data_IF_047781441246
#
_entry.id   IF_047781441246
#
_cell.length_a   1.000
_cell.length_b   1.000
_cell.length_c   1.000
_cell.angle_alpha   90.00
_cell.angle_beta   90.00
_cell.angle_gamma   90.00
#
_symmetry.space_group_name_H-M   'P 1'
#
loop_
_entity.id
_entity.type
_entity.pdbx_description
1 polymer ?
#
# COMPACT_ATOMS: atom_id res chain seq x y z
N UNK A 1 46.15 22.72 51.10
CA UNK A 1 45.27 24.19 51.36
C UNK A 1 45.00 24.73 50.22
N UNK A 2 43.57 24.89 49.90
CA UNK A 2 42.48 25.81 48.82
C UNK A 2 43.14 25.89 47.69
N UNK A 3 41.98 25.05 46.87
CA UNK A 3 40.64 25.27 46.58
C UNK A 3 40.45 26.34 45.66
N UNK A 4 40.04 26.46 44.57
CA UNK A 4 40.03 27.52 43.89
C UNK A 4 38.36 27.20 43.11
N UNK A 5 37.75 27.22 43.95
CA UNK A 5 36.04 27.13 43.15
C UNK A 5 35.70 27.90 42.09
N UNK A 6 35.29 27.50 41.30
CA UNK A 6 34.76 27.74 39.96
C UNK A 6 33.76 28.13 40.38
N UNK A 7 33.56 29.40 40.60
CA UNK A 7 31.66 30.18 41.34
C UNK A 7 31.30 30.34 39.54
N UNK A 8 30.63 29.89 38.99
CA UNK A 8 29.49 30.59 37.98
C UNK A 8 28.68 31.33 38.70
N UNK A 9 28.80 32.54 38.33
CA UNK A 9 27.39 33.49 38.96
C UNK A 9 26.53 33.16 37.92
N UNK A 10 25.68 32.17 38.23
CA UNK A 10 24.40 32.36 37.62
C UNK A 10 23.46 33.76 37.70
N UNK A 11 23.45 34.06 36.67
CA UNK A 11 22.41 35.55 36.73
C UNK A 11 21.33 35.02 37.02
N UNK A 12 20.80 35.75 37.82
CA UNK A 12 19.25 35.60 38.46
C UNK A 12 18.21 35.07 37.77
N UNK A 13 18.35 35.82 36.35
CA UNK A 13 17.28 35.66 35.30
C UNK A 13 17.28 33.64 34.93
N UNK A 14 18.19 33.59 35.01
CA UNK A 14 18.33 31.95 34.59
C UNK A 14 17.70 31.09 35.97
N UNK A 15 17.55 31.76 37.07
CA UNK A 15 17.32 30.81 38.28
C UNK A 15 15.88 31.04 38.20
N UNK A 16 15.07 32.64 37.49
CA UNK A 16 13.57 32.55 37.45
C UNK A 16 12.85 31.88 36.33
N UNK A 17 13.88 32.13 34.91
CA UNK A 17 13.53 30.82 33.95
C UNK A 17 13.02 29.26 34.17
N UNK A 18 14.33 28.85 35.01
CA UNK A 18 14.38 27.71 35.25
C UNK A 18 13.18 27.38 36.31
N UNK A 19 12.44 28.21 37.65
CA UNK A 19 11.67 28.29 38.17
C UNK A 19 10.80 28.28 37.89
N UNK A 20 10.28 29.08 36.43
CA UNK A 20 8.93 29.10 36.26
C UNK A 20 8.74 28.09 34.68
N UNK A 21 10.03 26.98 34.68
CA UNK A 21 9.91 26.41 33.81
C UNK A 21 9.28 25.09 34.51
N UNK A 22 10.00 24.90 35.87
CA UNK A 22 9.76 24.05 36.66
C UNK A 22 8.13 23.65 37.01
N UNK A 23 7.90 24.87 37.25
CA UNK A 23 6.71 25.58 37.98
C UNK A 23 5.29 24.87 36.42
N UNK A 24 5.46 25.48 35.39
CA UNK A 24 4.72 25.16 33.99
C UNK A 24 5.01 23.17 34.53
N UNK A 25 6.18 22.66 34.44
CA UNK A 25 5.74 21.33 34.16
C UNK A 25 5.30 20.58 35.48
N UNK A 26 5.05 21.29 36.48
CA UNK A 26 4.16 20.85 37.50
C UNK A 26 3.27 20.89 37.28
N UNK A 27 2.59 22.09 36.75
CA UNK A 27 1.07 22.23 36.31
C UNK A 27 0.97 21.65 35.26
N UNK A 28 1.68 21.35 34.49
CA UNK A 28 1.29 20.01 33.24
C UNK A 28 1.48 18.76 33.84
N UNK A 29 2.08 18.34 34.72
CA UNK A 29 2.20 16.61 35.51
C UNK A 29 0.76 16.75 36.08
N UNK A 30 0.04 17.98 36.84
CA UNK A 30 -1.22 17.85 37.59
C UNK A 30 -2.83 17.55 36.45
N UNK A 31 -2.47 18.27 35.28
CA UNK A 31 -3.07 18.00 33.87
C UNK A 31 -2.83 16.73 33.45
N UNK A 32 -1.77 15.91 33.42
CA UNK A 32 -1.22 14.80 32.75
C UNK A 32 -2.37 13.97 32.05
N UNK A 33 -3.24 13.43 33.25
CA UNK A 33 -4.62 12.20 33.07
C UNK A 33 -5.36 12.57 32.42
N UNK A 34 -5.89 13.94 32.89
CA UNK A 34 -6.58 14.62 31.51
C UNK A 34 -6.13 15.14 29.84
N UNK A 35 -5.03 15.51 30.12
CA UNK A 35 -4.16 15.98 28.78
C UNK A 35 -4.14 14.74 27.96
N UNK A 36 -3.69 13.41 28.48
CA UNK A 36 -3.40 11.96 27.97
C UNK A 36 -5.11 11.03 27.18
N UNK A 37 -6.01 11.49 27.96
CA UNK A 37 -7.20 11.29 27.72
C UNK A 37 -7.53 12.24 26.38
N UNK A 38 -7.62 13.17 26.51
CA UNK A 38 -7.86 14.13 25.36
C UNK A 38 -6.90 13.81 24.37
N UNK A 39 -5.98 13.99 24.38
CA UNK A 39 -4.40 13.64 23.61
C UNK A 39 -4.96 12.09 22.53
N UNK A 40 -5.35 11.02 23.75
CA UNK A 40 -5.34 9.78 23.25
C UNK A 40 -6.91 9.83 21.99
N UNK A 41 -7.83 10.77 22.45
CA UNK A 41 -9.04 10.91 21.47
C UNK A 41 -8.92 11.02 20.33
N UNK A 42 -7.58 12.76 20.50
CA UNK A 42 -7.89 13.27 19.26
C UNK A 42 -7.00 12.46 18.10
N UNK A 43 -5.57 11.84 18.46
CA UNK A 43 -4.95 10.94 17.92
C UNK A 43 -5.78 9.83 17.20
N UNK A 44 -6.68 9.05 17.84
CA UNK A 44 -7.74 8.38 17.48
C UNK A 44 -8.57 8.76 16.05
N UNK A 45 -8.72 9.90 16.18
CA UNK A 45 -9.42 10.77 15.35
C UNK A 45 -8.50 11.07 13.55
N UNK A 46 -7.23 11.19 13.80
CA UNK A 46 -6.67 11.77 12.69
C UNK A 46 -5.87 10.78 11.98
N UNK A 47 -5.95 10.86 10.67
CA UNK A 47 -6.27 9.99 9.44
C UNK A 47 -5.34 10.49 8.48
N UNK A 48 -5.20 11.91 8.45
CA UNK A 48 -4.33 13.18 7.13
C UNK A 48 -3.23 13.49 7.61
N UNK A 49 -2.11 12.92 7.16
CA UNK A 49 -0.79 13.38 8.05
C UNK A 49 0.02 14.27 7.22
N UNK A 50 0.95 15.22 7.77
CA UNK A 50 2.34 15.99 7.07
C UNK A 50 3.44 14.62 7.14
N UNK A 51 3.90 14.64 6.02
CA UNK A 51 4.73 13.36 5.89
C UNK A 51 6.11 14.37 6.27
N UNK A 52 7.24 14.16 7.60
CA UNK A 52 8.18 14.89 7.49
C UNK A 52 9.11 14.52 6.43
N UNK A 53 9.92 15.89 6.37
CA UNK A 53 11.35 16.10 5.53
C UNK A 53 11.65 15.12 5.18
N UNK A 54 12.49 14.20 6.51
CA UNK A 54 13.21 13.48 6.28
C UNK A 54 12.64 12.23 5.66
N UNK A 55 11.85 11.97 5.54
CA UNK A 55 10.73 10.75 4.60
C UNK A 55 10.74 11.13 3.25
N UNK A 56 10.29 12.75 3.04
CA UNK A 56 10.30 13.36 1.38
C UNK A 56 11.37 13.27 0.47
N UNK A 57 12.42 13.43 1.53
CA UNK A 57 14.01 13.59 0.70
C UNK A 57 14.45 12.02 0.00
N UNK A 58 13.57 10.98 1.01
CA UNK A 58 14.63 9.90 0.63
C UNK A 58 14.08 9.43 -0.99
N UNK A 59 12.59 9.30 -1.20
CA UNK A 59 11.71 9.59 -2.20
C UNK A 59 11.39 10.82 -3.02
N UNK A 60 12.01 11.81 -3.17
CA UNK A 60 11.29 13.31 -3.51
C UNK A 60 10.46 13.38 -4.70
N UNK A 61 9.71 13.39 -4.53
CA UNK A 61 8.37 13.71 -6.12
C UNK A 61 7.09 12.92 -5.22
N UNK A 62 7.57 11.69 -4.62
CA UNK A 62 6.43 10.96 -4.34
C UNK A 62 5.30 11.46 -3.58
N UNK A 63 5.30 12.37 -2.78
CA UNK A 63 4.80 12.97 -1.57
C UNK A 63 3.76 14.41 -2.25
N UNK A 64 4.81 14.72 -3.43
CA UNK A 64 4.25 16.33 -3.56
C UNK A 64 3.12 16.23 -4.96
N UNK A 65 2.23 16.82 -4.86
CA UNK A 65 1.27 16.80 -6.01
C UNK A 65 1.65 17.85 -6.96
N UNK A 66 1.35 17.11 -8.39
CA UNK A 66 1.84 17.88 -9.22
C UNK A 66 0.75 18.62 -10.09
N UNK A 67 -0.74 18.23 -10.10
CA UNK A 67 -1.52 18.70 -10.76
C UNK A 67 -2.80 19.45 -10.47
N UNK A 68 -3.39 18.59 -9.35
CA UNK A 68 -4.37 18.91 -8.58
C UNK A 68 -4.11 19.19 -6.77
N UNK A 69 -4.15 19.57 -6.18
CA UNK A 69 -4.57 19.95 -4.86
C UNK A 69 -5.74 19.71 -4.22
N UNK A 70 -5.64 18.91 -3.18
CA UNK A 70 -7.29 18.18 -2.20
C UNK A 70 -6.87 18.52 -0.82
N UNK A 71 -8.08 18.75 -0.35
CA UNK A 71 -7.94 19.22 1.09
C UNK A 71 -7.01 20.33 1.07
N UNK A 72 -6.35 20.27 2.64
CA UNK A 72 -5.85 21.85 3.32
C UNK A 72 -4.19 22.16 2.98
N UNK A 73 -3.93 21.18 2.83
CA UNK A 73 -2.24 20.76 3.05
C UNK A 73 -1.41 21.46 2.12
N UNK A 74 -2.14 21.30 0.65
CA UNK A 74 -1.23 22.07 -0.63
C UNK A 74 -2.38 22.91 -1.04
N UNK A 75 -3.39 23.70 -0.39
CA UNK A 75 -4.53 24.77 -1.12
C UNK A 75 -3.13 26.08 -1.20
N UNK A 76 -3.70 26.97 -2.56
CA UNK A 76 -3.02 28.10 -2.68
C UNK A 76 -1.71 27.67 -3.06
N UNK A 77 -1.41 26.46 -3.11
CA UNK A 77 0.10 26.35 -3.74
C UNK A 77 0.17 26.93 -5.20
N UNK A 78 1.34 27.44 -5.87
CA UNK A 78 1.43 28.38 -6.83
C UNK A 78 1.50 27.58 -7.87
N UNK A 79 2.00 26.36 -7.82
CA UNK A 79 1.93 25.46 -9.62
C UNK A 79 0.57 24.64 -9.22
N UNK A 80 -0.14 24.46 -8.45
CA UNK A 80 -1.26 23.58 -8.38
C UNK A 80 -3.09 24.81 -8.80
N UNK A 81 -2.65 25.96 -9.07
CA UNK A 81 -3.39 26.82 -8.98
C UNK A 81 -4.11 26.88 -10.39
N UNK A 82 -3.61 26.06 -11.98
CA UNK A 82 -4.15 25.98 -12.55
C UNK A 82 -5.69 24.95 -12.90
N UNK A 83 -6.04 23.75 -11.64
CA UNK A 83 -6.89 23.27 -11.73
C UNK A 83 -7.96 23.76 -10.99
N UNK A 84 -7.52 24.48 -9.89
CA UNK A 84 -8.85 25.63 -9.29
C UNK A 84 -10.08 25.81 -9.80
N UNK A 85 -10.00 26.50 -11.14
CA UNK A 85 -11.12 26.66 -11.72
C UNK A 85 -11.86 25.36 -12.82
N UNK A 86 -10.97 24.47 -12.97
CA UNK A 86 -11.75 22.94 -12.71
C UNK A 86 -12.50 22.85 -11.79
N UNK A 87 -11.97 22.93 -10.53
CA UNK A 87 -13.26 22.65 -9.52
C UNK A 87 -14.46 23.30 -9.13
N UNK A 88 -13.90 24.62 -9.40
CA UNK A 88 -14.68 25.31 -9.21
C UNK A 88 -16.11 25.44 -10.45
N UNK A 89 -15.76 25.19 -11.45
CA UNK A 89 -16.80 24.19 -13.03
C UNK A 89 -17.44 22.69 -12.28
N UNK A 90 -16.54 22.15 -11.82
CA UNK A 90 -17.15 21.10 -11.41
C UNK A 90 -17.38 21.42 -10.07
N UNK A 91 -18.01 22.41 -8.99
CA UNK A 91 -18.99 22.73 -8.09
C UNK A 91 -20.44 23.32 -8.92
N UNK A 92 -19.90 23.98 -9.55
CA UNK A 92 -21.28 24.68 -10.34
C UNK A 92 -22.04 23.35 -10.71
N UNK A 93 -21.21 22.58 -11.79
CA UNK A 93 -22.22 21.38 -12.64
C UNK A 93 -22.79 20.57 -11.35
N UNK A 94 -22.01 20.59 -10.35
CA UNK A 94 -22.65 19.46 -9.08
C UNK A 94 -23.83 19.92 -8.66
N UNK A 95 -23.73 21.35 -8.52
CA UNK A 95 -25.15 22.18 -7.34
C UNK A 95 -26.47 22.42 -9.10
N UNK A 96 -25.92 22.46 -9.95
CA UNK A 96 -27.28 22.71 -11.09
C UNK A 96 -27.79 21.13 -11.43
N UNK A 97 -26.97 19.62 -10.96
CA UNK A 97 -27.64 19.18 -10.99
C UNK A 97 -28.61 18.25 -9.98
N UNK A 98 -27.94 18.95 -8.90
CA UNK A 98 -28.76 18.38 -7.93
C UNK A 98 -30.25 19.71 -7.98
N UNK A 99 -29.82 20.48 -8.46
CA UNK A 99 -30.99 21.58 -7.75
C UNK A 99 -31.52 21.62 -6.34
N UNK A 100 -30.30 21.88 -5.84
CA UNK A 100 -30.08 22.49 -4.13
C UNK A 100 -29.13 23.62 -4.04
N UNK A 101 -29.69 24.38 -3.28
CA UNK A 101 -28.84 25.47 -3.52
C UNK A 101 -27.31 25.54 -2.70
N UNK A 102 -26.14 25.62 -2.70
CA UNK A 102 -24.95 25.70 -1.88
C UNK A 102 -25.15 25.54 -0.22
N UNK A 103 -25.73 26.35 0.13
CA UNK A 103 -26.15 26.08 1.56
C UNK A 103 -26.64 25.14 2.25
N UNK A 104 -27.64 24.39 1.50
CA UNK A 104 -27.68 22.74 2.00
C UNK A 104 -26.45 21.85 2.22
N UNK A 105 -25.34 22.19 1.31
CA UNK A 105 -24.03 21.62 1.63
C UNK A 105 -23.56 22.02 2.68
N UNK A 106 -23.50 23.55 3.13
CA UNK A 106 -22.90 23.70 4.28
C UNK A 106 -23.19 23.63 5.36
N UNK A 107 -25.07 23.39 5.60
CA UNK A 107 -25.25 23.04 6.56
C UNK A 107 -25.34 21.50 7.06
N UNK A 108 -25.30 20.59 5.95
CA UNK A 108 -25.26 19.30 5.91
C UNK A 108 -23.80 19.31 6.59
N UNK A 109 -22.79 19.64 6.35
CA UNK A 109 -21.38 19.44 6.48
C UNK A 109 -21.20 20.08 7.88
N UNK A 110 -21.87 21.27 7.91
CA UNK A 110 -21.14 22.07 9.55
C UNK A 110 -21.74 20.92 10.78
N UNK A 111 -22.19 19.69 10.93
CA UNK A 111 -22.14 19.01 12.36
C UNK A 111 -21.04 18.14 12.66
N UNK A 112 -20.45 18.16 11.13
CA UNK A 112 -19.14 17.17 11.18
C UNK A 112 -17.98 18.15 11.07
N UNK A 113 -17.86 19.13 11.32
CA UNK A 113 -16.89 20.12 10.66
C UNK A 113 -15.80 20.33 12.07
N UNK A 114 -16.22 19.71 13.31
CA UNK A 114 -14.93 19.27 14.18
C UNK A 114 -14.09 17.82 13.89
N UNK A 115 -14.85 17.06 13.66
CA UNK A 115 -14.55 15.44 13.04
C UNK A 115 -13.69 15.70 12.00
N UNK A 116 -14.48 16.28 10.80
CA UNK A 116 -13.23 16.61 9.84
C UNK A 116 -12.14 17.56 9.83
N UNK A 117 -12.08 18.72 11.19
CA UNK A 117 -10.75 18.96 11.71
C UNK A 117 -9.63 18.00 12.04
N UNK A 118 -10.43 16.96 13.25
CA UNK A 118 -9.37 15.99 13.60
C UNK A 118 -9.12 14.97 13.24
N UNK A 119 -9.44 15.11 11.41
CA UNK A 119 -8.59 14.19 10.40
C UNK A 119 -7.28 14.51 10.10
N UNK A 120 -7.01 15.84 10.55
CA UNK A 120 -5.74 16.54 10.00
C UNK A 120 -5.26 16.56 11.08
N UNK A 121 -3.57 15.97 10.81
CA UNK A 121 -2.56 16.67 11.84
C UNK A 121 -2.05 17.55 11.88
N UNK A 122 -2.03 18.23 12.63
CA UNK A 122 -1.56 19.58 12.86
C UNK A 122 -1.88 20.48 11.55
N UNK A 123 -3.52 21.11 11.81
CA UNK A 123 -4.03 22.00 10.72
C UNK A 123 -3.33 23.26 11.40
N UNK A 124 -3.25 24.07 10.02
CA UNK A 124 -2.54 25.21 10.82
C UNK A 124 -3.81 26.11 11.18
N UNK A 125 -3.52 27.36 11.52
CA UNK A 125 -4.20 28.01 12.66
C UNK A 125 -5.54 28.74 11.96
N UNK A 126 -4.91 28.75 10.48
CA UNK A 126 -5.97 30.10 9.30
C UNK A 126 -7.60 28.84 9.41
N UNK A 127 -6.94 27.57 9.18
CA UNK A 127 -8.25 26.22 8.94
C UNK A 127 -8.84 26.30 10.60
N UNK A 128 -8.68 26.46 11.76
CA UNK A 128 -9.38 26.43 12.63
C UNK A 128 -10.59 27.28 12.81
N UNK A 129 -9.33 29.12 12.65
CA UNK A 129 -10.66 30.01 13.08
C UNK A 129 -11.64 30.40 11.92
N UNK A 130 -11.46 29.90 10.97
CA UNK A 130 -12.67 30.12 9.85
C UNK A 130 -13.27 28.79 8.92
N UNK A 131 -14.33 28.58 10.21
CA UNK A 131 -15.50 27.23 9.37
C UNK A 131 -15.81 27.09 8.45
N UNK A 132 -16.25 28.53 7.95
CA UNK A 132 -16.92 28.85 6.45
C UNK A 132 -16.16 28.68 5.23
N UNK A 133 -14.70 29.22 5.28
CA UNK A 133 -13.43 28.92 4.95
C UNK A 133 -13.01 27.53 4.54
N UNK A 134 -13.17 27.23 5.24
CA UNK A 134 -12.60 25.84 5.91
C UNK A 134 -13.58 24.58 5.03
N UNK A 135 -14.98 24.80 5.34
CA UNK A 135 -15.59 23.92 4.77
C UNK A 135 -16.06 24.18 3.04
N UNK A 136 -15.73 25.73 2.65
CA UNK A 136 -15.81 25.58 1.50
C UNK A 136 -14.69 24.82 0.64
N UNK A 137 -13.73 24.75 1.39
CA UNK A 137 -12.14 23.83 0.43
C UNK A 137 -12.96 22.61 0.28
N UNK A 138 -13.27 21.50 1.40
CA UNK A 138 -14.34 20.63 1.77
C UNK A 138 -15.32 20.32 0.58
N UNK A 139 -16.07 21.17 0.13
CA UNK A 139 -17.49 21.16 -0.82
C UNK A 139 -16.53 21.20 -1.95
N UNK A 140 -16.01 22.41 -2.64
CA UNK A 140 -15.21 22.07 -4.05
C UNK A 140 -14.20 21.17 -4.13
N UNK A 141 -13.27 20.95 -3.10
CA UNK A 141 -12.88 19.49 -3.47
C UNK A 141 -13.75 18.53 -3.52
N UNK A 142 -14.41 18.30 -2.26
CA UNK A 142 -15.18 16.88 -2.58
C UNK A 142 -16.22 16.82 -3.69
N UNK A 143 -16.38 17.88 -4.30
CA UNK A 143 -17.28 18.23 -5.24
C UNK A 143 -16.56 17.79 -6.97
N UNK A 144 -15.21 18.30 -6.71
CA UNK A 144 -14.27 17.60 -8.11
C UNK A 144 -14.05 16.39 -7.94
N UNK A 145 -13.68 16.09 -6.71
CA UNK A 145 -13.56 14.24 -6.61
C UNK A 145 -14.66 13.58 -7.52
N UNK A 146 -15.87 13.56 -6.77
CA UNK A 146 -17.23 13.23 -6.85
C UNK A 146 -17.21 13.37 -8.57
N UNK A 147 -17.13 14.39 -9.32
CA UNK A 147 -17.38 14.84 -10.87
C UNK A 147 -16.44 14.37 -11.84
N UNK A 148 -14.51 13.93 -11.12
CA UNK A 148 -13.59 13.25 -11.78
C UNK A 148 -14.10 12.20 -11.92
N UNK A 149 -14.42 11.47 -10.87
CA UNK A 149 -14.79 9.96 -10.89
C UNK A 149 -16.02 9.51 -11.72
N UNK A 150 -17.10 10.30 -11.57
CA UNK A 150 -18.22 10.11 -12.79
C UNK A 150 -18.14 10.41 -14.02
N UNK A 151 -17.23 11.09 -14.62
CA UNK A 151 -17.25 11.36 -15.75
C UNK A 151 -15.87 10.33 -16.59
N UNK A 152 -14.82 9.83 -15.19
CA UNK A 152 -13.74 9.02 -15.95
C UNK A 152 -14.79 7.19 -16.16
N UNK A 153 -15.46 7.13 -15.37
CA UNK A 153 -16.41 5.93 -15.04
C UNK A 153 -17.59 5.94 -15.62
N UNK A 154 -17.94 6.67 -16.41
CA UNK A 154 -19.12 7.13 -17.29
C UNK A 154 -18.74 6.80 -18.76
N UNK A 155 -19.75 5.73 -19.60
CA UNK A 155 -19.71 5.88 -20.56
C UNK A 155 -19.94 7.49 -21.56
N UNK A 156 -19.18 7.77 -23.08
CA UNK A 156 -19.35 8.82 -23.43
C UNK A 156 -20.22 9.81 -23.76
N UNK A 157 -21.32 9.01 -23.93
CA UNK A 157 -22.63 10.10 -23.95
C UNK A 157 -23.32 10.09 -22.86
N UNK A 158 -22.99 9.64 -22.03
CA UNK A 158 -23.11 9.89 -20.37
C UNK A 158 -22.78 11.06 -19.66
N UNK A 159 -21.22 11.75 -20.23
CA UNK A 159 -20.67 12.36 -20.12
C UNK A 159 -21.35 13.72 -20.38
N UNK A 160 -22.22 14.21 -21.16
CA UNK A 160 -22.68 14.98 -21.79
C UNK A 160 -23.86 15.49 -21.21
N UNK A 161 -24.35 14.16 -20.97
CA UNK A 161 -25.53 14.87 -19.97
C UNK A 161 -25.62 15.12 -18.80
N UNK A 162 -23.99 15.03 -17.88
CA UNK A 162 -23.44 15.57 -17.19
C UNK A 162 -23.49 17.23 -16.98
N UNK A 163 -23.44 17.84 -18.23
CA UNK A 163 -22.90 18.95 -18.35
C UNK A 163 -21.79 19.22 -19.26
N UNK A 164 -21.08 18.40 -18.91
CA UNK A 164 -19.80 18.54 -19.90
C UNK A 164 -19.64 18.67 -21.69
N UNK A 165 -18.74 19.21 -21.87
CA UNK A 165 -18.84 19.30 -23.57
C UNK A 165 -17.75 18.24 -23.92
N UNK A 166 -18.36 17.81 -24.93
CA UNK A 166 -16.96 17.15 -25.61
C UNK A 166 -15.32 17.05 -26.30
N UNK A 167 -15.21 18.22 -25.79
CA UNK A 167 -13.81 19.50 -25.86
C UNK A 167 -13.65 19.18 -24.54
N UNK A 168 -13.90 19.35 -23.28
CA UNK A 168 -13.59 19.64 -22.00
C UNK A 168 -12.62 19.19 -21.80
N UNK A 169 -11.77 20.07 -21.51
CA UNK A 169 -10.09 19.72 -21.43
C UNK A 169 -9.63 18.35 -20.02
N UNK A 170 -11.25 18.58 -18.88
CA UNK A 170 -10.72 18.01 -17.75
C UNK A 170 -11.70 16.93 -17.59
N UNK A 171 -13.28 17.05 -17.60
CA UNK A 171 -13.91 16.32 -17.72
C UNK A 171 -14.72 15.41 -19.01
N UNK A 172 -14.10 15.52 -20.19
CA UNK A 172 -14.53 14.88 -21.03
C UNK A 172 -13.77 13.57 -21.44
N UNK A 173 -13.71 12.88 -22.37
CA UNK A 173 -13.18 11.26 -23.09
C UNK A 173 -11.84 11.77 -23.05
N UNK A 174 -11.35 12.94 -23.46
CA UNK A 174 -9.93 12.98 -23.56
C UNK A 174 -9.71 13.47 -22.61
N UNK A 175 -10.06 14.45 -21.44
CA UNK A 175 -9.41 14.73 -20.33
C UNK A 175 -9.61 13.49 -19.50
N UNK A 176 -10.35 12.07 -19.37
CA UNK A 176 -9.98 11.02 -19.09
C UNK A 176 -9.12 10.18 -19.62
N UNK A 177 -8.72 10.30 -20.59
CA UNK A 177 -7.37 9.99 -21.12
C UNK A 177 -6.14 10.26 -20.20
N UNK A 178 -6.07 11.70 -20.64
CA UNK A 178 -4.84 12.63 -20.34
C UNK A 178 -4.53 13.23 -19.26
N UNK A 179 -5.48 13.47 -18.26
CA UNK A 179 -5.53 14.38 -17.16
C UNK A 179 -5.76 12.83 -15.77
N UNK A 180 -6.90 12.27 -16.05
CA UNK A 180 -7.02 11.22 -15.01
C UNK A 180 -5.85 10.42 -14.33
N UNK A 181 -4.84 9.68 -15.21
CA UNK A 181 -3.96 9.23 -14.90
C UNK A 181 -2.93 10.09 -13.89
N UNK A 182 -2.95 11.48 -13.77
CA UNK A 182 -1.89 12.38 -12.61
C UNK A 182 -2.83 12.90 -12.25
N UNK A 183 -4.04 12.84 -12.17
CA UNK A 183 -4.94 13.37 -10.88
C UNK A 183 -5.49 12.19 -9.90
N UNK A 184 -5.45 10.42 -10.87
CA UNK A 184 -5.54 9.88 -9.60
C UNK A 184 -4.00 9.61 -8.51
N UNK A 185 -2.92 9.53 -9.43
CA UNK A 185 -1.49 9.90 -8.58
C UNK A 185 -2.13 11.04 -7.20
N UNK A 186 -2.49 11.89 -7.48
CA UNK A 186 -1.94 13.18 -6.71
C UNK A 186 -3.85 12.54 -5.67
N UNK A 187 -4.62 12.38 -6.07
CA UNK A 187 -5.66 11.83 -5.22
C UNK A 187 -5.32 10.44 -4.47
N UNK A 188 -4.25 9.40 -4.73
CA UNK A 188 -3.81 8.87 -3.60
C UNK A 188 -2.67 9.35 -2.66
N UNK A 189 -1.91 10.65 -2.59
CA UNK A 189 -1.37 11.05 -1.68
C UNK A 189 -1.49 11.16 -0.57
N UNK A 190 -0.78 11.11 0.59
CA UNK A 190 -1.28 10.98 1.86
C UNK A 190 -1.60 12.57 2.36
N UNK A 191 -0.98 13.28 2.19
CA UNK A 191 -1.04 15.13 2.11
C UNK A 191 -1.96 15.33 1.39
N UNK A 192 -2.80 14.98 0.47
CA UNK A 192 -3.39 15.71 -0.50
C UNK A 192 -4.71 14.89 -0.46
N UNK A 193 -5.39 14.64 0.82
CA UNK A 193 -6.40 14.29 1.26
C UNK A 193 -7.86 15.31 1.53
N UNK A 194 -8.98 14.31 1.36
CA UNK A 194 -10.05 14.73 2.17
C UNK A 194 -10.32 13.71 3.09
N UNK A 195 -11.13 13.80 4.42
CA UNK A 195 -11.97 12.78 4.62
C UNK A 195 -12.92 12.17 3.68
N UNK A 196 -12.80 10.95 4.14
CA UNK A 196 -13.97 9.92 3.27
C UNK A 196 -15.54 10.48 3.93
N UNK A 197 -15.67 10.67 5.18
CA UNK A 197 -16.46 11.39 5.63
C UNK A 197 -17.21 12.81 5.17
N UNK A 198 -16.41 13.17 4.46
CA UNK A 198 -16.64 14.48 3.60
C UNK A 198 -17.73 14.10 2.35
N UNK A 199 -16.87 13.29 2.03
CA UNK A 199 -17.48 12.90 0.89
C UNK A 199 -18.68 12.10 0.67
N UNK A 200 -18.85 11.39 1.65
CA UNK A 200 -19.79 10.75 1.68
C UNK A 200 -21.35 11.61 2.24
N UNK A 201 -20.40 12.77 2.74
CA UNK A 201 -22.02 14.02 3.84
C UNK A 201 -22.77 14.60 2.19
N UNK A 202 -21.44 14.88 1.47
CA UNK A 202 -21.38 15.49 0.21
C UNK A 202 -23.16 14.64 -1.01
N UNK A 203 -21.86 13.33 -1.24
CA UNK A 203 -22.61 12.44 -1.83
C UNK A 203 -24.34 12.30 -1.63
N UNK A 204 -24.38 11.65 -0.36
CA UNK A 204 -25.86 11.75 0.35
C UNK A 204 -26.35 13.36 0.08
N UNK A 205 -26.05 13.76 0.54
CA UNK A 205 -26.48 15.42 0.28
C UNK A 205 -27.16 15.67 -1.22
N UNK A 206 -26.38 14.99 -2.02
CA UNK A 206 -26.98 15.62 -3.40
C UNK A 206 -28.31 14.60 -4.06
N UNK A 207 -28.66 13.92 -3.46
CA UNK A 207 -30.15 12.99 -3.75
C UNK A 207 -29.88 12.30 -2.51
N UNK A 208 -31.54 12.41 -1.84
CA UNK A 208 -32.04 11.85 -0.61
C UNK A 208 -32.09 10.01 -0.95
N UNK A 209 -32.57 9.33 -1.93
CA UNK A 209 -32.37 8.04 -2.69
C UNK A 209 -31.13 7.32 -1.66
N UNK A 210 -30.16 8.24 -1.62
CA UNK A 210 -28.73 7.81 -1.01
C UNK A 210 -28.67 7.49 0.20
N UNK A 211 -29.79 8.32 1.05
CA UNK A 211 -29.43 7.45 2.38
C UNK A 211 -29.21 6.69 2.99
N UNK A 212 -29.60 5.21 2.04
CA UNK A 212 -29.90 3.35 2.79
C UNK A 212 -28.33 3.38 2.13
N UNK A 213 -27.79 3.91 0.91
CA UNK A 213 -27.06 3.01 0.51
C UNK A 213 -25.38 3.69 -0.11
N UNK A 214 -26.03 4.67 0.16
CA UNK A 214 -24.77 6.17 -0.25
C UNK A 214 -23.53 5.64 -0.41
N UNK A 215 -23.13 5.34 0.93
CA UNK A 215 -21.62 5.05 1.38
C UNK A 215 -21.38 3.28 0.20
N UNK A 216 -21.98 2.22 0.24
CA UNK A 216 -21.46 1.61 -0.52
C UNK A 216 -21.48 2.00 -1.89
N UNK A 217 -22.31 2.81 -2.77
CA UNK A 217 -22.33 3.90 -3.94
C UNK A 217 -21.24 4.28 -4.18
N UNK A 218 -20.92 5.04 -3.22
CA UNK A 218 -19.63 5.69 -2.97
C UNK A 218 -18.21 5.45 -3.24
N UNK A 219 -18.21 3.65 -2.28
CA UNK A 219 -17.19 2.95 -2.10
C UNK A 219 -17.42 1.94 -3.51
N UNK A 220 -18.09 2.01 -4.53
CA UNK A 220 -18.30 1.34 -5.81
C UNK A 220 -17.12 2.24 -6.50
N UNK A 221 -17.99 3.89 -6.39
CA UNK A 221 -17.02 4.78 -7.72
C UNK A 221 -16.42 5.01 -7.32
N UNK A 222 -15.45 5.15 -5.94
CA UNK A 222 -14.19 5.38 -5.80
C UNK A 222 -13.15 3.94 -6.10
N UNK A 223 -14.06 2.65 -6.27
CA UNK A 223 -13.17 1.88 -6.29
C UNK A 223 -12.87 1.44 -7.77
N UNK A 224 -14.40 1.35 -8.64
CA UNK A 224 -14.28 1.44 -9.92
C UNK A 224 -12.93 2.65 -10.60
N UNK A 225 -13.29 4.01 -10.15
CA UNK A 225 -12.57 4.73 -10.72
C UNK A 225 -10.75 4.27 -10.83
N UNK A 226 -10.51 3.72 -9.56
CA UNK A 226 -9.00 3.03 -9.30
C UNK A 226 -8.45 2.11 -10.10
N UNK A 227 -10.04 1.45 -11.13
CA UNK A 227 -9.53 0.05 -11.28
C UNK A 227 -9.24 -0.89 -10.31
N UNK A 228 -9.61 -0.61 -8.90
CA UNK A 228 -9.08 -1.12 -8.07
C UNK A 228 -10.27 -2.91 -8.15
N UNK A 229 -9.78 -4.07 -7.28
CA UNK A 229 -10.42 -4.94 -7.86
C UNK A 229 -11.39 -4.94 -6.31
N UNK A 230 -13.03 -4.92 -6.65
CA UNK A 230 -13.55 -4.78 -5.71
C UNK A 230 -14.93 -6.06 -5.85
N UNK A 231 -15.22 -6.70 -5.02
CA UNK A 231 -16.69 -7.45 -5.13
C UNK A 231 -18.03 -6.80 -4.28
N UNK A 232 -18.97 -6.43 -5.57
CA UNK A 232 -20.02 -5.61 -4.81
C UNK A 232 -21.01 -6.27 -3.67
N UNK A 233 -20.56 -7.50 -3.71
CA UNK A 233 -21.48 -8.08 -2.22
C UNK A 233 -20.55 -7.83 -1.08
N UNK A 234 -19.32 -7.36 -1.40
CA UNK A 234 -18.31 -7.46 0.25
C UNK A 234 -18.28 -5.98 0.44
N UNK A 235 -19.04 -5.07 -0.67
CA UNK A 235 -18.73 -3.55 0.10
C UNK A 235 -18.87 -2.93 1.06
N UNK A 236 -19.76 -3.52 2.18
CA UNK A 236 -20.27 -3.55 3.54
C UNK A 236 -18.76 -3.96 4.21
N UNK A 237 -18.21 -4.72 3.46
CA UNK A 237 -16.84 -5.22 4.44
C UNK A 237 -15.59 -4.19 4.39
N UNK A 238 -16.00 -3.33 4.10
CA UNK A 238 -14.87 -2.12 4.16
C UNK A 238 -15.24 -1.59 5.01
N UNK A 239 -14.21 -1.82 5.96
CA UNK A 239 -14.79 -0.84 7.41
C UNK A 239 -14.96 0.43 7.07
N UNK A 240 -15.30 1.34 8.27
CA UNK A 240 -14.91 2.88 8.44
C UNK A 240 -13.14 3.49 7.81
N UNK A 241 -13.44 3.27 6.35
CA UNK A 241 -12.15 3.79 5.73
C UNK A 241 -12.23 5.65 5.79
N UNK A 242 -10.79 5.89 6.24
CA UNK A 242 -10.81 6.88 6.62
C UNK A 242 -10.87 8.36 5.48
N UNK A 243 -9.84 7.99 4.63
CA UNK A 243 -10.18 8.54 3.32
C UNK A 243 -9.75 7.47 1.94
N UNK A 244 -9.39 8.67 0.64
CA UNK A 244 -9.78 7.52 -0.34
C UNK A 244 -8.68 6.36 -0.49
N UNK A 245 -6.72 7.20 0.09
CA UNK A 245 -5.88 6.01 -0.18
C UNK A 245 -6.41 5.08 0.77
N UNK A 246 -6.98 5.05 2.07
CA UNK A 246 -6.78 3.90 3.13
C UNK A 246 -8.25 2.95 2.15
N UNK A 247 -9.18 3.64 1.57
CA UNK A 247 -10.20 2.83 0.75
C UNK A 247 -9.30 2.25 -0.20
N UNK A 248 -8.32 2.37 -1.14
CA UNK A 248 -8.15 1.55 -1.99
C UNK A 248 -7.20 0.85 -1.51
N UNK A 249 -6.32 0.92 -0.57
CA UNK A 249 -5.03 -0.01 0.33
C UNK A 249 -5.82 -1.24 0.82
N UNK A 250 -7.30 -0.55 1.61
CA UNK A 250 -7.97 -2.25 1.81
C UNK A 250 -8.40 -2.99 0.79
N UNK A 251 -9.31 -2.26 -0.48
CA UNK A 251 -9.16 -3.32 -1.48
C UNK A 251 -7.93 -4.12 -1.71
N UNK A 252 -6.61 -3.63 -1.73
CA UNK A 252 -5.76 -4.58 -2.29
C UNK A 252 -5.15 -5.69 -1.32
N UNK A 253 -5.96 -5.31 -0.05
CA UNK A 253 -5.64 -6.19 1.08
C UNK A 253 -6.59 -7.09 1.08
N UNK A 254 -8.07 -6.84 1.08
CA UNK A 254 -9.02 -7.88 0.64
C UNK A 254 -9.07 -9.53 -0.49
N UNK A 255 -9.01 -10.15 0.16
CA UNK A 255 -9.65 -11.58 -0.76
C UNK A 255 -10.57 -11.69 -1.35
N UNK A 256 -10.23 -10.91 -2.51
CA UNK A 256 -11.53 -11.14 -3.76
C UNK A 256 -12.02 -11.88 -4.69
N UNK A 257 -12.25 -13.54 -4.90
CA UNK A 257 -12.47 -14.51 -5.49
C UNK A 257 -12.54 -14.05 -7.22
N UNK A 258 -11.74 -14.15 -7.43
CA UNK A 258 -11.60 -13.94 -9.11
C UNK A 258 -13.18 -15.45 -9.50
N UNK A 259 -14.07 -15.17 -9.90
CA UNK A 259 -14.79 -16.10 -10.46
C UNK A 259 -14.65 -17.02 -11.50
N UNK A 260 -14.15 -18.68 -10.92
CA UNK A 260 -14.40 -19.73 -11.55
C UNK A 260 -13.64 -20.50 -11.22
N UNK A 261 -13.65 -21.11 -10.21
CA UNK A 261 -13.33 -22.14 -9.32
C UNK A 261 -13.53 -23.11 -7.64
N UNK A 262 -14.01 -24.35 -8.11
CA UNK A 262 -14.68 -24.84 -7.22
C UNK A 262 -14.37 -24.32 -5.39
N UNK A 263 -14.78 -24.05 -4.53
CA UNK A 263 -14.85 -24.28 -3.02
C UNK A 263 -13.76 -25.52 -2.22
N UNK A 264 -12.43 -24.53 -2.14
CA UNK A 264 -12.19 -25.53 -0.99
C UNK A 264 -12.31 -25.61 0.34
N UNK A 265 -12.62 -26.52 0.57
CA UNK A 265 -13.55 -27.04 2.16
C UNK A 265 -12.13 -26.43 2.70
N UNK A 266 -11.67 -25.23 2.92
CA UNK A 266 -10.68 -25.73 4.64
C UNK A 266 -10.54 -23.77 4.87
N UNK A 267 -11.10 -23.19 5.98
CA UNK A 267 -10.83 -22.36 6.45
C UNK A 267 -9.51 -22.27 7.60
N UNK A 268 -8.68 -21.78 7.12
CA UNK A 268 -7.50 -21.66 8.28
C UNK A 268 -7.85 -20.89 9.26
N UNK A 269 -8.33 -21.59 10.65
CA UNK A 269 -8.36 -20.93 11.95
C UNK A 269 -7.03 -20.32 11.92
N UNK A 270 -6.83 -19.57 12.64
CA UNK A 270 -5.33 -18.99 13.31
C UNK A 270 -5.46 -19.67 14.51
N UNK A 271 -4.03 -20.40 14.37
CA UNK A 271 -4.02 -21.12 15.76
C UNK A 271 -2.52 -20.77 16.47
N UNK A 272 -2.55 -20.00 17.55
CA UNK A 272 -1.95 -19.10 18.22
C UNK A 272 -0.80 -19.82 18.88
N UNK A 273 -1.06 -21.10 18.82
CA UNK A 273 -0.37 -22.41 19.55
C UNK A 273 1.75 -22.77 19.18
N UNK A 274 1.69 -21.98 18.04
CA UNK A 274 3.32 -21.68 18.16
C UNK A 274 3.99 -20.59 18.13
N UNK A 275 4.51 -19.51 18.72
CA UNK A 275 4.99 -18.60 19.02
C UNK A 275 6.72 -19.16 19.66
N UNK A 276 7.62 -19.03 18.91
CA UNK A 276 8.56 -19.22 19.46
C UNK A 276 8.87 -17.91 20.16
N UNK A 277 9.75 -18.19 21.68
CA UNK A 277 9.89 -16.58 22.21
C UNK A 277 10.79 -15.99 21.74
N UNK A 278 10.32 -14.88 21.76
CA UNK A 278 11.51 -13.31 21.67
C UNK A 278 12.45 -13.61 21.67
N UNK A 279 13.08 -13.73 20.40
CA UNK A 279 14.58 -13.31 19.84
C UNK A 279 14.39 -12.36 19.03
N UNK A 280 15.13 -11.04 19.35
CA UNK A 280 15.29 -10.09 18.53
C UNK A 280 16.05 -10.50 16.87
N UNK A 281 15.42 -10.85 16.20
CA UNK A 281 16.16 -10.60 14.82
C UNK A 281 17.00 -10.09 14.41
N UNK A 282 18.24 -11.06 14.78
CA UNK A 282 19.41 -9.67 13.75
C UNK A 282 19.56 -9.80 12.60
N UNK A 283 19.94 -8.02 12.07
CA UNK A 283 20.32 -7.92 10.82
C UNK A 283 21.13 -9.15 10.06
N UNK A 284 21.74 -9.62 9.75
CA UNK A 284 22.55 -11.24 9.22
C UNK A 284 21.76 -12.06 8.88
N UNK A 285 20.60 -12.52 9.56
CA UNK A 285 19.41 -14.02 9.40
C UNK A 285 18.37 -13.70 8.61
N UNK A 286 18.22 -12.68 8.16
CA UNK A 286 16.97 -12.02 7.33
C UNK A 286 17.18 -12.23 5.99
N UNK A 287 17.79 -12.14 4.97
CA UNK A 287 17.55 -12.37 3.81
C UNK A 287 16.74 -13.18 3.02
N UNK A 288 15.58 -13.33 2.74
CA UNK A 288 15.35 -14.26 1.64
C UNK A 288 16.21 -14.02 0.37
N UNK A 289 16.47 -15.50 -0.06
CA UNK A 289 17.04 -15.64 -1.54
C UNK A 289 16.34 -15.05 -2.69
N UNK A 290 16.92 -14.55 -2.98
CA UNK A 290 16.26 -14.02 -4.94
C UNK A 290 15.40 -15.17 -5.87
N UNK A 291 14.57 -14.99 -6.57
CA UNK A 291 13.43 -15.24 -7.29
C UNK A 291 14.22 -16.28 -7.94
N UNK A 292 15.11 -16.28 -8.49
CA UNK A 292 16.20 -17.50 -9.14
C UNK A 292 16.84 -18.30 -8.02
N UNK A 293 17.25 -17.64 -7.31
CA UNK A 293 17.98 -18.82 -6.05
C UNK A 293 17.18 -19.31 -5.43
N UNK A 294 15.90 -19.15 -5.26
CA UNK A 294 14.72 -20.05 -4.37
C UNK A 294 14.35 -20.87 -5.66
N UNK A 295 14.50 -20.66 -7.32
CA UNK A 295 14.00 -21.83 -8.29
C UNK A 295 15.12 -22.90 -8.42
N UNK A 296 16.31 -22.41 -8.06
CA UNK A 296 17.25 -22.88 -7.82
C UNK A 296 17.54 -23.98 -6.53
N UNK A 297 17.08 -23.56 -5.70
CA UNK A 297 16.75 -24.18 -4.38
C UNK A 297 15.56 -25.35 -4.53
N UNK A 298 14.88 -25.33 -5.74
CA UNK A 298 13.70 -26.58 -6.10
C UNK A 298 12.50 -25.97 -5.73
N UNK A 299 11.96 -24.71 -5.49
CA UNK A 299 11.24 -23.63 -5.56
C UNK A 299 10.13 -23.69 -6.62
N UNK A 300 9.07 -23.32 -6.51
CA UNK A 300 8.25 -23.52 -7.55
C UNK A 300 7.55 -22.40 -7.24
N UNK A 301 7.75 -21.01 -8.16
CA UNK A 301 6.40 -19.81 -8.73
C UNK A 301 5.14 -19.87 -9.08
N UNK A 302 4.28 -20.06 -8.56
CA UNK A 302 2.80 -20.11 -9.08
C UNK A 302 1.95 -18.73 -8.86
N UNK A 303 1.36 -18.31 -9.84
CA UNK A 303 0.12 -16.99 -9.39
C UNK A 303 -1.08 -17.69 -8.28
N UNK A 304 -1.18 -16.95 -7.91
CA UNK A 304 -2.18 -16.93 -6.40
C UNK A 304 -3.51 -16.94 -7.43
N UNK A 305 -4.80 -17.01 -6.51
CA UNK A 305 -6.07 -17.07 -6.93
C UNK A 305 -6.50 -15.58 -6.95
N UNK A 306 -6.30 -15.16 -6.62
CA UNK A 306 -6.63 -13.41 -6.46
C UNK A 306 -5.66 -12.48 -6.45
N UNK A 307 -5.66 -11.25 -6.78
CA UNK A 307 -4.86 -10.38 -6.70
C UNK A 307 -4.46 -9.85 -5.32
N UNK A 308 -4.89 -10.41 -4.40
CA UNK A 308 -4.95 -9.38 -3.22
C UNK A 308 -3.39 -9.29 -2.66
N UNK A 309 -2.88 -8.64 -2.22
CA UNK A 309 -1.53 -8.72 -1.25
C UNK A 309 -1.26 -9.56 -0.41
N UNK A 310 -2.34 -10.18 0.41
CA UNK A 310 -2.16 -10.71 1.71
C UNK A 310 -2.47 -12.59 0.83
N UNK A 311 -2.47 -12.82 -0.13
CA UNK A 311 -2.70 -13.99 -0.62
C UNK A 311 -1.53 -14.69 -1.40
N UNK A 312 -0.16 -14.75 -0.25
CA UNK A 312 1.03 -14.81 -0.39
C UNK A 312 0.70 -16.61 0.36
N UNK A 313 1.34 -17.66 -0.47
CA UNK A 313 1.22 -18.56 0.47
C UNK A 313 2.28 -19.69 -0.15
N UNK A 314 2.49 -20.63 1.13
CA UNK A 314 4.07 -21.42 0.99
C UNK A 314 3.67 -23.02 1.30
N UNK A 315 3.74 -23.93 0.22
CA UNK A 315 3.54 -25.34 0.71
C UNK A 315 3.97 -26.50 -0.40
N UNK A 316 4.71 -27.23 0.02
CA UNK A 316 5.43 -28.43 -0.62
C UNK A 316 6.52 -28.08 -1.41
N UNK A 317 6.91 -26.64 -1.43
CA UNK A 317 7.77 -26.23 -2.20
C UNK A 317 7.52 -25.20 -3.13
N UNK A 318 6.24 -25.21 -3.52
CA UNK A 318 5.05 -24.32 -3.71
C UNK A 318 5.06 -22.66 -3.99
N UNK A 319 5.78 -21.87 -3.71
CA UNK A 319 5.09 -20.56 -3.79
C UNK A 319 4.19 -19.69 -4.33
N UNK A 320 3.54 -19.23 -3.83
CA UNK A 320 2.25 -18.54 -4.62
C UNK A 320 2.20 -17.32 -4.31
N UNK A 321 1.94 -16.29 -5.33
CA UNK A 321 2.02 -15.05 -5.09
C UNK A 321 0.89 -13.93 -6.05
N UNK A 322 0.42 -13.06 -5.31
CA UNK A 322 -0.78 -12.22 -5.98
C UNK A 322 -0.44 -11.86 -7.37
N UNK A 323 -1.05 -11.60 -8.09
CA UNK A 323 -0.53 -10.51 -9.59
C UNK A 323 -0.60 -9.68 -9.34
N UNK A 324 0.47 -8.65 -9.93
CA UNK A 324 0.78 -7.33 -9.94
C UNK A 324 1.19 -6.57 -10.80
N UNK A 325 0.41 -5.76 -11.49
CA UNK A 325 0.92 -4.58 -12.57
C UNK A 325 1.56 -3.67 -12.12
N UNK A 326 2.88 -3.56 -12.50
CA UNK A 326 4.26 -2.62 -12.22
C UNK A 326 3.83 -1.60 -13.20
N UNK A 327 3.10 -0.29 -13.25
CA UNK A 327 2.99 0.50 -13.60
C UNK A 327 4.11 1.79 -13.59
N UNK A 328 4.05 3.37 -14.05
CA UNK A 328 4.76 4.61 -13.69
C UNK A 328 3.89 5.03 -12.34
N UNK A 329 2.90 4.44 -12.14
CA UNK A 329 1.63 5.04 -10.76
C UNK A 329 2.06 4.29 -9.49
N UNK A 330 2.63 3.12 -9.83
CA UNK A 330 2.59 2.10 -8.47
C UNK A 330 3.76 2.57 -7.30
N UNK A 331 4.92 3.24 -7.78
CA UNK A 331 5.47 3.53 -6.99
C UNK A 331 5.03 4.99 -5.99
N UNK A 332 4.51 5.71 -6.53
CA UNK A 332 3.64 7.16 -5.95
C UNK A 332 2.91 6.09 -4.74
N UNK A 333 2.07 4.93 -5.34
CA UNK A 333 0.58 4.51 -4.95
C UNK A 333 1.04 4.04 -3.45
N UNK A 334 1.99 2.68 -3.30
CA UNK A 334 2.67 2.22 -2.77
C UNK A 334 3.64 3.07 -1.57
N UNK A 335 4.21 3.91 -2.11
CA UNK A 335 4.97 4.95 -1.07
C UNK A 335 4.00 5.62 -0.04
N UNK A 336 2.64 6.44 -0.48
CA UNK A 336 2.18 6.91 0.02
C UNK A 336 1.00 5.52 1.30
N UNK A 337 0.75 4.53 0.83
CA UNK A 337 0.32 3.60 1.57
C UNK A 337 1.18 3.10 2.56
N UNK A 338 2.34 2.95 2.45
CA UNK A 338 3.92 2.40 3.18
C UNK A 338 3.53 3.59 4.24
N UNK A 339 3.94 4.98 4.12
CA UNK A 339 3.67 5.99 4.76
C UNK A 339 2.14 6.16 5.47
N UNK A 340 0.98 6.11 5.06
CA UNK A 340 -0.22 5.74 5.50
C UNK A 340 0.22 4.50 7.09
N UNK A 341 0.90 3.21 6.77
CA UNK A 341 0.87 2.59 7.89
C UNK A 341 1.90 2.91 8.93
N UNK A 342 2.53 3.70 8.39
CA UNK A 342 3.73 4.21 9.24
C UNK A 342 3.13 5.22 10.68
N UNK A 343 1.97 6.13 9.87
CA UNK A 343 1.82 7.31 10.61
C UNK A 343 0.37 6.65 11.74
N UNK A 344 -0.59 5.63 10.88
CA UNK A 344 -1.80 5.81 11.24
C UNK A 344 -1.76 4.22 12.64
N UNK A 345 -1.83 4.36 13.55
CA UNK A 345 -1.81 3.23 14.61
C UNK A 345 -3.14 2.80 14.34
N UNK A 346 -2.86 1.26 14.00
CA UNK A 346 -3.92 0.19 13.58
C UNK A 346 -4.35 0.23 12.22
N UNK A 347 -3.33 1.07 11.66
CA UNK A 347 -3.94 0.97 9.85
C UNK A 347 -3.01 -0.88 9.15
N UNK A 348 -2.05 -1.37 10.34
CA UNK A 348 -1.63 -2.38 10.02
C UNK A 348 0.24 -2.12 9.33
N UNK A 349 0.63 -3.13 9.02
CA UNK A 349 1.73 -3.27 8.49
C UNK A 349 1.75 -4.26 6.71
N UNK A 350 0.54 -4.62 6.52
CA UNK A 350 0.62 -5.32 5.43
C UNK A 350 1.27 -5.11 4.10
N UNK A 351 0.81 -3.87 3.23
CA UNK A 351 1.58 -3.69 2.36
C UNK A 351 2.93 -3.59 2.36
N UNK A 352 3.22 -2.64 3.47
CA UNK A 352 4.44 -2.55 4.02
C UNK A 352 5.45 -3.94 3.86
N UNK A 353 4.85 -4.49 4.48
CA UNK A 353 5.21 -6.41 4.55
C UNK A 353 5.26 -6.80 3.14
N UNK A 354 4.38 -6.63 2.49
CA UNK A 354 4.52 -7.23 1.13
C UNK A 354 5.53 -6.73 -0.15
N UNK A 355 5.53 -5.09 -0.17
CA UNK A 355 6.98 -4.42 -0.53
C UNK A 355 8.36 -5.41 0.13
N UNK A 356 8.23 -5.66 1.36
CA UNK A 356 9.57 -5.95 1.88
C UNK A 356 10.07 -7.33 1.41
N UNK A 357 8.63 -8.27 1.57
CA UNK A 357 8.85 -9.77 1.08
C UNK A 357 8.87 -9.76 -0.75
N UNK A 358 8.68 -8.60 -1.63
CA UNK A 358 9.26 -8.67 -2.65
C UNK A 358 10.35 -8.18 -2.98
N UNK A 359 10.86 -7.09 -2.49
CA UNK A 359 12.01 -6.62 -2.65
C UNK A 359 12.90 -7.44 -2.12
N UNK A 360 12.82 -8.92 -1.28
CA UNK A 360 13.92 -10.00 -1.09
C UNK A 360 14.12 -11.40 -2.41
N UNK A 361 12.86 -10.97 -2.83
CA UNK A 361 12.99 -12.26 -4.17
C UNK A 361 13.50 -11.43 -5.61
N UNK A 362 13.18 -10.13 -5.20
CA UNK A 362 13.47 -9.22 -6.73
C UNK A 362 15.07 -8.64 -6.31
N UNK A 363 15.86 -9.25 -6.83
CA UNK A 363 16.93 -8.51 -6.78
C UNK A 363 17.70 -7.90 -7.76
N UNK A 364 17.67 -8.52 -9.21
CA UNK A 364 17.78 -8.35 -10.60
C UNK A 364 16.59 -8.56 -11.68
N UNK A 365 16.83 -8.19 -12.42
CA UNK A 365 15.72 -8.31 -13.80
C UNK A 365 15.79 -9.57 -14.24
N UNK A 366 16.75 -10.77 -13.86
CA UNK A 366 16.68 -12.08 -14.22
C UNK A 366 15.52 -12.22 -13.40
N UNK A 367 15.04 -12.21 -11.86
CA UNK A 367 13.84 -12.31 -10.69
C UNK A 367 12.69 -12.15 -11.39
N UNK A 368 12.48 -10.92 -11.93
CA UNK A 368 11.48 -10.29 -12.56
C UNK A 368 11.55 -10.86 -13.83
N UNK A 369 12.29 -11.26 -14.82
CA UNK A 369 11.86 -11.91 -15.83
C UNK A 369 11.54 -13.44 -15.56
N UNK A 370 11.97 -14.15 -14.46
CA UNK A 370 11.07 -15.76 -13.96
C UNK A 370 9.62 -15.50 -13.48
N UNK A 371 9.87 -13.82 -12.54
CA UNK A 371 8.31 -13.68 -11.91
C UNK A 371 6.94 -13.21 -12.97
N UNK A 372 7.85 -12.76 -14.36
CA UNK A 372 7.22 -12.20 -15.27
C UNK A 372 6.71 -13.39 -16.09
N UNK A 373 7.91 -14.26 -15.87
CA UNK A 373 6.81 -15.33 -16.75
C UNK A 373 6.12 -16.31 -16.79
N UNK A 374 6.03 -16.59 -15.00
CA UNK A 374 4.60 -17.01 -13.82
C UNK A 374 3.29 -16.34 -13.61
N UNK A 375 3.91 -15.22 -14.63
CA UNK A 375 2.38 -14.13 -14.82
C UNK A 375 1.82 -13.29 -13.25
N UNK A 376 3.06 -13.68 -12.50
CA UNK A 376 2.65 -12.97 -10.82
C UNK A 376 3.40 -11.35 -11.58
N UNK A 377 4.30 -11.10 -12.35
CA UNK A 377 4.41 -9.25 -12.22
C UNK A 377 4.68 -9.31 -13.65
N UNK A 378 3.26 -8.10 -13.96
CA UNK A 378 2.96 -7.57 -15.32
C UNK A 378 3.47 -5.92 -15.36
N UNK A 379 4.45 -6.07 -16.79
CA UNK A 379 5.60 -4.80 -16.88
C UNK A 379 5.46 -3.82 -17.39
N UNK A 380 4.74 -2.82 -17.03
CA UNK A 380 4.38 -2.02 -18.08
C UNK A 380 5.26 -0.52 -17.72
N UNK A 381 7.00 -0.52 -17.41
CA UNK A 381 7.84 0.29 -16.96
C UNK A 381 8.49 0.38 -18.34
N UNK A 382 8.19 -0.61 -18.81
CA UNK A 382 9.16 -0.63 -20.21
C UNK A 382 10.84 -1.95 -20.31
N UNK A 383 11.23 -2.38 -18.29
CA UNK A 383 12.27 -3.35 -18.70
C UNK A 383 11.92 -4.07 -17.53
N UNK A 384 12.55 -5.05 -17.48
CA UNK A 384 12.63 -6.00 -16.37
C UNK A 384 13.82 -5.00 -15.65
N UNK A 385 14.75 -4.57 -14.83
CA UNK A 385 15.55 -3.96 -14.43
C UNK A 385 14.68 -3.11 -14.09
N UNK A 386 14.06 -2.32 -14.63
CA UNK A 386 13.32 -0.68 -14.18
C UNK A 386 12.41 -1.39 -12.98
N UNK A 387 11.85 -2.24 -13.10
CA UNK A 387 10.76 -2.78 -11.94
C UNK A 387 11.64 -3.57 -10.69
N UNK A 388 13.21 -3.76 -11.05
CA UNK A 388 14.17 -4.66 -9.95
C UNK A 388 13.92 -3.20 -8.99
N UNK A 389 14.88 -1.70 -9.78
CA UNK A 389 15.15 -1.25 -9.06
C UNK A 389 13.80 -0.14 -8.51
N UNK A 390 12.71 -0.55 -8.57
CA UNK A 390 11.73 -0.02 -8.15
C UNK A 390 11.26 -0.28 -6.82
N UNK A 391 11.35 -1.75 -6.95
CA UNK A 391 11.05 -2.57 -5.70
C UNK A 391 12.31 -2.16 -4.24
N UNK A 392 13.07 -2.16 -5.04
CA UNK A 392 14.70 -2.00 -4.56
C UNK A 392 14.68 -0.42 -3.78
N UNK A 393 13.57 0.65 -4.48
CA UNK A 393 13.54 2.06 -3.74
C UNK A 393 12.48 2.03 -2.80
N UNK A 394 11.45 0.86 -2.78
CA UNK A 394 10.51 1.29 -2.24
C UNK A 394 10.47 0.36 -0.67
N UNK A 395 11.55 -0.43 -0.42
CA UNK A 395 12.25 -0.88 0.46
C UNK A 395 13.20 -0.11 1.68
N UNK A 396 13.46 1.59 1.07
CA UNK A 396 13.95 2.19 1.65
C UNK A 396 13.74 2.88 2.86
N UNK A 397 14.46 2.85 3.86
CA UNK A 397 13.83 2.51 5.08
C UNK A 397 13.23 2.12 5.64
N UNK A 398 12.07 1.08 5.16
CA UNK A 398 11.11 0.65 5.53
C UNK A 398 11.13 0.09 6.97
N UNK A 399 10.54 0.26 7.63
CA UNK A 399 10.70 -0.92 9.35
C UNK A 399 9.54 -1.60 9.11
N UNK A 400 10.25 -3.10 9.22
CA UNK A 400 9.11 -4.19 9.43
C UNK A 400 8.63 -4.82 10.53
N UNK A 401 7.40 -4.80 10.93
CA UNK A 401 6.69 -5.23 12.22
C UNK A 401 7.43 -6.67 12.47
N UNK A 402 7.82 -7.42 12.90
CA UNK A 402 8.30 -8.78 13.60
C UNK A 402 7.21 -10.08 13.34
N UNK A 403 5.49 -9.08 13.59
CA UNK A 403 4.96 -10.11 13.90
C UNK A 403 4.10 -10.43 12.49
N UNK A 404 4.49 -9.95 12.01
CA UNK A 404 3.63 -9.78 10.26
C UNK A 404 3.76 -11.13 9.97
N UNK A 405 2.66 -11.52 8.81
CA UNK A 405 2.29 -12.88 8.60
C UNK A 405 3.09 -13.66 7.18
N UNK A 406 3.69 -12.21 6.99
CA UNK A 406 5.13 -12.54 5.82
C UNK A 406 6.05 -12.54 6.34
N UNK A 407 6.36 -12.30 7.58
CA UNK A 407 7.51 -12.88 8.35
C UNK A 407 7.83 -14.14 8.93
N UNK A 408 6.58 -14.83 8.96
CA UNK A 408 6.32 -16.29 9.36
C UNK A 408 6.81 -17.12 8.27
N UNK A 409 6.00 -16.22 7.10
CA UNK A 409 6.16 -17.08 5.49
C UNK A 409 7.69 -16.86 5.12
N UNK A 410 8.80 -15.92 5.77
CA UNK A 410 9.68 -15.91 5.13
C UNK A 410 10.52 -16.83 6.07
N UNK A 411 10.31 -17.44 7.16
CA UNK A 411 10.75 -18.05 7.84
C UNK A 411 10.73 -19.69 7.56
N UNK A 412 9.54 -19.58 7.28
CA UNK A 412 8.82 -21.27 6.37
C UNK A 412 9.76 -21.47 4.56
N UNK A 413 10.14 -20.57 4.12
CA UNK A 413 10.94 -20.41 2.85
C UNK A 413 11.98 -21.01 2.93
N UNK A 414 13.04 -20.27 3.88
CA UNK A 414 14.33 -20.37 4.77
C UNK A 414 14.62 -21.60 5.18
N UNK A 415 13.51 -22.19 6.38
CA UNK A 415 13.47 -23.13 6.58
C UNK A 415 13.52 -24.54 5.55
N UNK A 416 12.92 -24.22 4.73
CA UNK A 416 12.45 -25.51 3.30
C UNK A 416 14.05 -25.24 2.91
N UNK A 417 14.29 -24.23 2.66
CA UNK A 417 15.77 -24.11 1.71
C UNK A 417 17.13 -24.73 2.65
N UNK A 418 16.54 -24.51 4.08
CA UNK A 418 17.64 -25.54 4.59
C UNK A 418 17.54 -27.08 4.54
N UNK A 419 16.57 -28.03 3.70
CA UNK A 419 16.23 -29.26 4.09
C UNK A 419 17.51 -29.68 2.84
N UNK A 420 17.90 -30.79 3.13
CA UNK A 420 18.80 -31.58 2.64
C UNK A 420 18.72 -31.69 1.81
N UNK A 421 17.40 -31.93 0.93
CA UNK A 421 17.06 -32.24 -0.38
C UNK A 421 17.15 -31.50 -1.04
N UNK A 422 16.16 -29.91 -0.84
CA UNK A 422 16.41 -28.52 -1.79
C UNK A 422 18.02 -28.37 -1.66
N UNK A 423 18.68 -28.49 -1.04
CA UNK A 423 20.13 -27.86 -0.58
C UNK A 423 21.09 -28.64 -1.57
N UNK A 424 20.63 -30.09 -1.74
CA UNK A 424 21.73 -30.87 -2.50
C UNK A 424 20.89 -30.49 -4.12
N UNK A 425 19.74 -30.02 -4.22
CA UNK A 425 19.48 -29.98 -5.85
C UNK A 425 19.79 -28.67 -6.51
N UNK A 426 20.39 -27.59 -5.20
CA UNK A 426 20.92 -26.73 -5.68
C UNK A 426 22.67 -26.38 -5.86
N UNK A 427 23.28 -27.53 -4.81
CA UNK A 427 24.05 -27.60 -4.65
C UNK A 427 24.42 -28.95 -6.32
N UNK A 428 23.38 -29.87 -6.86
CA UNK A 428 23.75 -30.25 -8.26
C UNK A 428 23.21 -29.49 -9.27
N UNK A 429 22.68 -28.53 -9.56
CA UNK A 429 22.42 -27.29 -10.58
C UNK A 429 23.67 -26.25 -10.63
N UNK A 430 24.27 -25.73 -9.77
CA UNK A 430 25.09 -25.33 -9.95
C UNK A 430 26.23 -25.62 -10.29
N UNK A 431 26.61 -26.73 -9.82
CA UNK A 431 27.97 -27.65 -10.11
C UNK A 431 27.86 -28.41 -11.22
N UNK A 432 27.14 -28.82 -11.52
CA UNK A 432 26.61 -30.04 -12.81
C UNK A 432 26.09 -29.42 -14.10
N UNK A 433 25.28 -28.94 -14.04
CA UNK A 433 24.05 -28.30 -15.05
C UNK A 433 24.14 -27.13 -15.10
N UNK A 434 25.25 -25.98 -14.69
CA UNK A 434 25.90 -24.73 -15.43
C UNK A 434 26.64 -25.34 -16.59
N UNK A 435 27.52 -26.20 -16.85
CA UNK A 435 28.11 -26.66 -17.90
C UNK A 435 27.37 -28.13 -18.83
N UNK A 436 26.96 -27.60 -19.68
CA UNK A 436 26.11 -28.84 -20.77
C UNK A 436 26.74 -29.78 -21.06
N UNK A 437 27.79 -30.02 -21.08
CA UNK A 437 28.83 -30.63 -21.14
C UNK A 437 28.76 -31.88 -20.08
N UNK A 438 28.98 -31.13 -18.67
CA UNK A 438 29.03 -32.40 -17.86
C UNK A 438 27.97 -32.94 -17.30
N UNK A 439 26.29 -32.13 -17.81
CA UNK A 439 25.70 -32.47 -16.99
C UNK A 439 25.12 -34.13 -18.78
N UNK A 440 25.44 -33.40 -19.97
CA UNK A 440 26.15 -34.91 -20.70
C UNK A 440 26.70 -35.47 -20.31
N UNK A 441 27.25 -35.71 -19.62
CA UNK A 441 28.65 -37.05 -18.97
C UNK A 441 28.32 -37.58 -18.07
N UNK A 442 26.73 -36.80 -17.17
CA UNK A 442 26.56 -37.81 -16.13
C UNK A 442 25.58 -38.58 -16.85
N UNK A 443 24.49 -38.57 -17.97
CA UNK A 443 23.53 -38.89 -18.55
C UNK A 443 24.50 -40.34 -18.87
N UNK A 444 25.15 -39.76 -19.83
CA UNK A 444 26.43 -41.08 -20.63
C UNK A 444 26.56 -41.79 -19.34
N UNK A 445 27.63 -41.71 -18.07
CA UNK A 445 27.59 -42.03 -17.50
C UNK A 445 26.63 -42.83 -16.75
N UNK A 446 25.86 -43.15 -16.40
CA UNK A 446 24.33 -43.47 -15.74
C UNK A 446 23.81 -44.26 -16.70
N UNK A 447 23.44 -44.06 -18.05
CA UNK A 447 23.14 -44.93 -18.77
C UNK A 447 24.23 -46.07 -19.06
N UNK A 448 25.49 -45.61 -19.02
CA UNK A 448 26.48 -47.08 -19.14
C UNK A 448 26.57 -47.93 -17.70
N UNK A 449 26.06 -46.89 -16.72
CA UNK A 449 26.19 -47.80 -15.38
C UNK A 449 24.77 -49.07 -15.48
N UNK A 450 23.89 -48.52 -16.10
CA UNK A 450 22.30 -49.29 -16.27
C UNK A 450 22.94 -50.50 -17.45
N UNK A 451 23.37 -49.95 -18.21
CA UNK A 451 23.53 -51.02 -19.15
C UNK A 451 24.63 -52.29 -17.75
N UNK A 452 25.62 -51.91 -17.93
CA UNK A 452 26.58 -52.84 -16.97
C UNK A 452 25.93 -53.81 -15.97
N UNK A 453 24.66 -52.79 -15.01
CA UNK A 453 24.14 -53.82 -13.94
C UNK A 453 23.06 -54.48 -14.96
N UNK A 454 22.30 -54.27 -15.99
CA UNK A 454 21.86 -55.31 -17.14
C UNK A 454 22.81 -56.63 -17.75
N UNK A 455 23.64 -56.03 -18.24
CA UNK A 455 24.69 -57.15 -18.74
C UNK A 455 25.35 -58.25 -17.22
N UNK A 456 25.44 -57.74 -16.20
CA UNK A 456 25.99 -58.30 -15.25
C UNK A 456 24.58 -59.52 -14.87
N UNK A 457 23.36 -58.89 -14.60
CA UNK A 457 22.21 -59.77 -14.57
C UNK A 457 22.03 -61.11 -15.39
N UNK A 458 22.35 -60.69 -16.76
CA UNK A 458 22.14 -61.71 -17.74
C UNK A 458 23.37 -62.76 -17.84
N UNK A 459 24.27 -61.90 -17.21
CA UNK A 459 25.83 -63.22 -17.18
C UNK A 459 25.36 -64.06 -16.08
N UNK A 460 24.39 -63.42 -14.42
CA UNK A 460 24.42 -64.30 -13.46
C UNK A 460 23.58 -65.12 -13.86
N UNK A 461 22.25 -64.46 -14.45
CA UNK A 461 21.23 -65.86 -15.07
C UNK A 461 21.48 -67.00 -15.74
N UNK A 462 22.44 -66.45 -16.74
CA UNK A 462 22.75 -67.69 -17.43
C UNK A 462 23.37 -68.72 -16.96
N UNK A 463 24.60 -67.99 -15.83
CA UNK A 463 25.47 -68.69 -14.94
C UNK A 463 24.21 -70.27 -14.03
N UNK A 464 22.92 -69.71 -13.72
CA UNK A 464 22.18 -70.14 -13.07
C UNK A 464 20.89 -70.86 -13.75
N UNK A 465 20.69 -70.54 -14.97
CA UNK A 465 20.15 -71.50 -15.64
C UNK A 465 20.25 -72.18 -16.50
N UNK A 466 21.89 -72.08 -16.66
CA UNK A 466 22.37 -73.29 -17.36
C UNK A 466 21.98 -74.93 -17.04
N UNK A 467 21.05 -75.08 -17.85
CA UNK A 467 20.76 -76.71 -17.99
C UNK A 467 20.84 -77.70 -19.10
#
# INVERSE_FOLDING_TARGET
MRDSQWIVEFNDTTTESAQNWATNVKNDLSKLAETRSVESMQWAKQSIYRIPRSVKDLCSGAYQPQTVSIGLYHHGDPHLQSMERHKHRALLTFLERSKKPLRCYLDALSPAAQDLRHAYHHLEPVWKGDTEAFLRVMIVDGCFILEIMRTATAAPESVEKMGYVRNDPVFSSHGALYFVPYIKRDMLMLENQIPLLALAILFVAEDDNLLVNGLSKLSMLILNFFSHPHDANKIHEYGKCLHILDLCRQSMLMRLSCQKANKPKNRWRFDSDCLPSTGVLKKGDVYIRSAMELTEAGIQFKQSRTRSLNDISFQGGVLRLPQIMVDDALESEYLNMIAFERFHVGAGSEVTSFVFFMDGIIDSARDVGLLHSRGIIQNALGSDKAVADLFNSLSRDVSLDPESSLAVLHQKVVEYCGKPLPRWMAYAKHNYFTNPWVGLSIVAAIFLFALTGIQTVYTVLGYYHSK
#
